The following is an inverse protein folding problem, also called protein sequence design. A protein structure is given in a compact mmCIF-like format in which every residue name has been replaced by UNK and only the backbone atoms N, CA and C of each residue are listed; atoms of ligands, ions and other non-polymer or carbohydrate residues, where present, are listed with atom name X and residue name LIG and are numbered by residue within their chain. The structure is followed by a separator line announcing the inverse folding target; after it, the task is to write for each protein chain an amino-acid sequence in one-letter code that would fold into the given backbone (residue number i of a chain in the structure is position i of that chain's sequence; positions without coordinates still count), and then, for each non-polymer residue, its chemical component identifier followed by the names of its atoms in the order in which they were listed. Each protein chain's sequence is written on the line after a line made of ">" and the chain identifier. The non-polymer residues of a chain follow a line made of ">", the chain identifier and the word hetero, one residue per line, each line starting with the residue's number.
data_IF_447044077929
#
_entry.id   IF_447044077929
#
_cell.length_a   1.000
_cell.length_b   1.000
_cell.length_c   1.000
_cell.angle_alpha   90.00
_cell.angle_beta   90.00
_cell.angle_gamma   90.00
#
_symmetry.space_group_name_H-M   'P 1'
#
loop_
_entity.id
_entity.type
_entity.pdbx_description
1 polymer ?
#
# COMPACT_ATOMS: atom_id res chain seq x y z
N UNK A 1 28.15 36.17 -5.01
CA UNK A 1 26.42 36.27 -4.72
C UNK A 1 25.49 35.72 -5.04
N UNK A 2 25.19 34.27 -4.25
CA UNK A 2 24.38 33.47 -4.82
C UNK A 2 23.15 33.90 -4.96
N UNK A 3 21.79 34.25 -5.72
CA UNK A 3 20.73 34.61 -5.63
C UNK A 3 20.26 33.41 -5.63
N UNK A 4 19.53 33.02 -4.27
CA UNK A 4 18.56 32.23 -3.97
C UNK A 4 17.33 32.37 -4.84
N UNK A 5 17.25 31.81 -6.16
CA UNK A 5 15.48 31.67 -6.40
C UNK A 5 14.80 31.94 -5.14
N UNK A 6 13.61 32.25 -5.28
CA UNK A 6 12.73 32.16 -3.94
C UNK A 6 12.31 30.86 -4.43
N UNK A 7 11.92 29.58 -3.84
CA UNK A 7 11.30 28.59 -3.74
C UNK A 7 9.51 28.84 -4.11
N UNK A 8 9.36 28.80 -4.96
CA UNK A 8 7.87 28.92 -4.95
C UNK A 8 6.87 28.43 -3.95
N UNK A 9 5.96 29.36 -3.65
CA UNK A 9 4.87 28.16 -2.59
C UNK A 9 4.76 26.85 -2.86
N UNK A 10 4.60 26.15 -2.63
CA UNK A 10 4.40 24.93 -2.41
C UNK A 10 2.46 25.01 -2.57
N UNK A 11 1.35 25.27 -3.76
CA UNK A 11 0.41 24.87 -3.63
C UNK A 11 0.11 23.43 -3.73
N UNK A 12 -1.26 22.84 -3.53
CA UNK A 12 -1.68 21.80 -3.18
C UNK A 12 -2.10 21.39 -4.59
N UNK A 13 -1.69 20.49 -5.38
CA UNK A 13 -2.11 20.15 -7.10
C UNK A 13 -3.10 19.10 -6.53
N UNK A 14 -4.43 19.66 -7.50
CA UNK A 14 -5.49 19.08 -7.62
C UNK A 14 -5.50 18.15 -8.90
N UNK A 15 -6.12 17.46 -9.19
CA UNK A 15 -6.53 16.75 -10.52
C UNK A 15 -8.58 17.09 -10.94
N UNK A 16 -9.16 17.93 -9.87
CA UNK A 16 -10.75 17.83 -10.13
C UNK A 16 -10.76 19.34 -9.31
N UNK A 17 -11.22 19.91 -9.88
CA UNK A 17 -12.68 21.17 -9.31
C UNK A 17 -13.44 21.36 -9.84
N UNK A 18 -14.56 21.92 -9.00
CA UNK A 18 -16.24 22.25 -9.44
C UNK A 18 -16.18 23.33 -10.31
N UNK A 19 -17.14 23.20 -11.56
CA UNK A 19 -16.84 23.89 -12.61
C UNK A 19 -18.26 24.12 -13.10
N UNK A 20 -19.26 24.66 -12.75
CA UNK A 20 -20.73 24.64 -12.79
C UNK A 20 -21.24 23.97 -11.89
N UNK A 21 -20.86 23.43 -10.66
CA UNK A 21 -20.84 22.84 -9.59
C UNK A 21 -20.61 21.36 -9.96
N UNK A 22 -19.77 20.64 -11.16
CA UNK A 22 -19.74 19.55 -11.71
C UNK A 22 -17.80 19.59 -11.35
N UNK A 23 -17.49 18.02 -11.12
CA UNK A 23 -16.37 18.06 -11.01
C UNK A 23 -15.59 17.65 -12.25
N UNK A 24 -14.46 18.38 -13.16
CA UNK A 24 -14.07 18.13 -13.89
C UNK A 24 -12.29 18.18 -13.85
N UNK A 25 -11.77 17.94 -14.62
CA UNK A 25 -10.28 17.78 -14.58
C UNK A 25 -9.52 18.89 -15.33
N UNK A 26 -8.61 19.41 -15.10
CA UNK A 26 -7.59 20.76 -15.40
C UNK A 26 -8.12 21.04 -16.70
N UNK A 27 -8.40 22.47 -17.72
CA UNK A 27 -8.50 22.64 -18.68
C UNK A 27 -8.27 24.14 -19.15
N UNK A 28 -7.36 24.30 -20.61
CA UNK A 28 -6.52 25.48 -20.78
C UNK A 28 -7.43 26.37 -20.13
N UNK A 29 -7.35 27.53 -19.58
CA UNK A 29 -7.73 28.79 -19.14
C UNK A 29 -8.74 28.31 -18.37
N UNK A 30 -9.16 27.67 -17.57
CA UNK A 30 -10.08 26.92 -16.98
C UNK A 30 -10.15 27.60 -15.69
N UNK A 31 -11.12 28.15 -15.12
CA UNK A 31 -11.29 28.23 -13.71
C UNK A 31 -12.22 27.73 -12.69
N UNK A 32 -12.69 27.76 -11.28
CA UNK A 32 -13.44 26.81 -10.72
C UNK A 32 -13.51 27.06 -9.32
N UNK A 33 -13.94 26.21 -8.51
CA UNK A 33 -13.32 26.08 -7.08
C UNK A 33 -13.37 25.16 -6.10
N UNK A 34 -12.50 25.29 -5.66
CA UNK A 34 -12.30 24.18 -4.41
C UNK A 34 -13.32 23.40 -3.69
N UNK A 35 -13.08 21.93 -4.19
CA UNK A 35 -14.50 20.93 -3.08
C UNK A 35 -13.96 21.15 -1.88
N UNK A 36 -13.07 21.58 -1.05
CA UNK A 36 -12.88 21.54 0.07
C UNK A 36 -13.52 22.77 1.02
N UNK A 37 -12.67 23.77 0.14
CA UNK A 37 -13.02 25.00 0.83
C UNK A 37 -13.94 25.90 0.10
N UNK A 38 -14.45 26.08 -1.08
CA UNK A 38 -15.13 26.82 -1.89
C UNK A 38 -13.71 27.90 -2.64
N UNK A 39 -12.91 28.08 -2.37
CA UNK A 39 -12.18 29.23 -3.10
C UNK A 39 -11.68 28.94 -4.54
N UNK A 40 -11.76 30.27 -5.10
CA UNK A 40 -11.09 30.09 -6.25
C UNK A 40 -10.20 29.26 -6.52
N UNK A 41 -9.98 28.43 -8.30
CA UNK A 41 -9.02 27.93 -8.11
C UNK A 41 -8.59 28.23 -10.01
N UNK A 42 -7.35 27.60 -10.18
CA UNK A 42 -7.20 28.19 -11.54
C UNK A 42 -6.35 26.60 -12.57
N UNK A 43 -6.33 26.83 -13.50
CA UNK A 43 -6.59 25.20 -14.37
C UNK A 43 -4.69 25.73 -14.70
N UNK A 44 -3.72 25.12 -14.34
CA UNK A 44 -2.64 24.95 -14.78
C UNK A 44 -2.29 24.08 -16.35
N UNK A 45 -2.40 24.74 -17.33
CA UNK A 45 -2.18 23.88 -18.53
C UNK A 45 -0.96 24.17 -19.34
N UNK A 46 0.02 22.99 -19.99
CA UNK A 46 1.25 23.54 -20.89
C UNK A 46 1.81 22.04 -20.68
N UNK A 47 2.89 22.22 -22.07
CA UNK A 47 3.10 20.67 -21.87
C UNK A 47 4.36 20.68 -21.19
N UNK A 48 4.82 21.45 -20.59
CA UNK A 48 5.64 20.73 -19.47
C UNK A 48 5.25 20.67 -17.95
N UNK A 49 4.23 20.96 -17.74
CA UNK A 49 3.16 20.80 -16.48
C UNK A 49 2.39 19.67 -16.56
N UNK A 50 2.25 18.76 -15.80
CA UNK A 50 1.16 17.92 -15.93
C UNK A 50 -0.28 19.04 -15.05
N UNK A 51 -1.46 18.51 -16.30
CA UNK A 51 -2.64 19.96 -16.06
C UNK A 51 -3.37 19.48 -14.69
N UNK A 52 -3.30 20.77 -13.84
CA UNK A 52 -4.09 20.30 -12.25
C UNK A 52 -4.69 21.49 -12.19
N UNK A 53 -5.29 22.07 -11.17
CA UNK A 53 -5.73 23.12 -10.53
C UNK A 53 -5.24 23.24 -9.52
N UNK A 54 -4.89 24.55 -9.28
CA UNK A 54 -3.82 25.42 -7.93
C UNK A 54 -5.39 26.32 -7.35
N UNK A 55 -5.11 26.96 -6.31
CA UNK A 55 -5.78 27.79 -5.83
C UNK A 55 -5.16 29.32 -6.90
N UNK A 56 -5.89 30.08 -6.65
CA UNK A 56 -5.76 31.48 -7.54
C UNK A 56 -5.01 32.28 -6.13
N UNK A 57 -4.66 32.03 -5.13
CA UNK A 57 -3.83 32.59 -3.89
C UNK A 57 -3.46 31.61 -3.13
N UNK A 58 -2.32 32.06 -2.84
CA UNK A 58 -1.53 30.51 -2.34
C UNK A 58 -2.06 30.29 -0.86
N UNK A 59 -3.07 29.20 -0.35
CA UNK A 59 -3.43 29.04 0.84
C UNK A 59 -3.94 26.98 0.38
N UNK A 60 -3.35 26.70 1.51
CA UNK A 60 -3.45 25.34 1.15
C UNK A 60 -4.64 24.91 2.25
N UNK A 61 -5.56 24.44 1.55
CA UNK A 61 -6.72 24.45 2.59
C UNK A 61 -6.71 22.79 3.04
N UNK A 62 -5.83 22.10 2.87
CA UNK A 62 -5.93 20.58 3.15
C UNK A 62 -4.47 20.59 3.94
N UNK A 63 -3.91 20.00 4.95
CA UNK A 63 -2.61 19.77 5.66
C UNK A 63 -2.06 18.91 5.23
N UNK A 64 -2.88 17.81 4.87
CA UNK A 64 -2.52 16.70 4.60
C UNK A 64 -1.84 16.08 2.89
N UNK A 65 -2.02 17.35 1.96
CA UNK A 65 -1.71 17.77 0.69
C UNK A 65 -0.20 17.16 0.40
N UNK A 66 0.24 16.18 -0.52
CA UNK A 66 1.04 16.27 -1.54
C UNK A 66 1.31 16.24 -2.55
N UNK A 67 2.39 16.59 -3.58
CA UNK A 67 2.50 17.10 -4.80
C UNK A 67 2.20 15.97 -5.45
N UNK A 68 0.73 16.29 -6.29
CA UNK A 68 0.45 15.23 -6.99
C UNK A 68 2.06 14.76 -8.55
N UNK A 69 2.58 13.03 -8.17
CA UNK A 69 3.15 12.92 -8.94
C UNK A 69 2.55 11.93 -10.20
N UNK A 70 3.05 11.42 -11.21
CA UNK A 70 2.46 11.00 -12.54
C UNK A 70 2.08 9.68 -11.86
N UNK A 71 2.52 8.98 -10.92
CA UNK A 71 2.47 7.73 -10.37
C UNK A 71 1.15 8.07 -9.45
N UNK A 72 0.97 9.13 -8.59
CA UNK A 72 -0.56 9.26 -7.76
C UNK A 72 -1.31 9.48 -9.32
N UNK A 73 -1.15 10.27 -10.11
CA UNK A 73 -2.17 10.49 -11.19
C UNK A 73 -2.61 9.05 -11.99
N UNK A 74 -2.06 8.04 -12.12
CA UNK A 74 -1.99 6.92 -13.09
C UNK A 74 -2.74 5.70 -12.06
N UNK A 75 -2.54 5.81 -10.46
CA UNK A 75 -3.43 5.33 -10.04
C UNK A 75 -4.74 6.12 -9.63
N UNK A 76 -4.79 6.92 -8.68
CA UNK A 76 -6.67 7.63 -9.32
C UNK A 76 -7.02 7.47 -11.00
N UNK A 77 -6.59 7.05 -11.93
CA UNK A 77 -6.88 7.20 -13.28
C UNK A 77 -7.84 5.57 -13.59
N UNK A 78 -7.22 4.23 -12.43
CA UNK A 78 -7.58 3.50 -12.79
C UNK A 78 -9.08 2.96 -11.68
N UNK A 79 -10.03 4.48 -11.34
CA UNK A 79 -10.94 4.54 -10.29
C UNK A 79 -11.51 5.01 -11.14
N UNK A 80 -13.14 4.95 -11.25
CA UNK A 80 -13.87 6.52 -11.82
C UNK A 80 -13.91 7.62 -11.19
N UNK A 81 -13.82 8.92 -11.97
CA UNK A 81 -14.34 9.99 -11.14
C UNK A 81 -14.66 10.33 -10.14
N UNK A 82 -15.57 9.86 -10.17
CA UNK A 82 -16.60 9.73 -8.61
C UNK A 82 -15.79 9.29 -7.43
N UNK A 83 -14.72 8.50 -7.51
CA UNK A 83 -14.34 8.22 -6.34
C UNK A 83 -12.91 8.91 -6.25
N UNK A 84 -12.15 9.42 -7.54
CA UNK A 84 -11.01 9.90 -6.99
C UNK A 84 -11.48 11.71 -6.15
N UNK A 85 -10.44 11.89 -5.52
CA UNK A 85 -10.30 13.26 -4.42
C UNK A 85 -11.56 13.29 -3.82
N UNK A 86 -11.56 12.36 -3.05
CA UNK A 86 -13.42 12.71 -2.14
C UNK A 86 -13.28 13.51 -1.35
N UNK A 87 -13.68 14.64 -0.62
CA UNK A 87 -13.50 14.93 0.45
C UNK A 87 -14.36 14.33 1.87
N UNK A 88 -13.82 14.08 2.72
CA UNK A 88 -14.40 14.00 4.18
C UNK A 88 -14.55 15.11 5.30
N UNK A 89 -15.75 14.71 5.78
CA UNK A 89 -15.84 15.65 6.85
C UNK A 89 -15.85 15.01 8.00
N UNK A 90 -15.05 15.17 9.00
CA UNK A 90 -15.39 14.79 10.69
C UNK A 90 -16.37 15.56 10.90
N UNK A 91 -16.60 14.58 12.30
CA UNK A 91 -17.69 15.14 13.11
C UNK A 91 -17.24 17.08 13.96
N UNK A 92 -16.42 16.92 14.27
CA UNK A 92 -15.79 18.15 14.73
C UNK A 92 -15.38 19.61 13.05
N UNK A 93 -16.06 19.46 12.07
CA UNK A 93 -15.87 19.91 10.99
C UNK A 93 -13.93 19.84 9.98
N UNK A 94 -13.41 18.86 10.80
CA UNK A 94 -12.05 19.20 9.75
C UNK A 94 -12.75 18.61 8.68
N UNK A 95 -11.88 18.66 7.59
CA UNK A 95 -11.97 18.59 6.22
C UNK A 95 -10.82 17.99 5.68
N UNK A 96 -10.61 16.64 5.25
CA UNK A 96 -9.68 16.53 4.36
C UNK A 96 -10.14 15.58 3.02
N UNK A 97 -9.24 15.55 1.66
CA UNK A 97 -9.63 14.92 0.67
C UNK A 97 -8.74 13.93 0.91
N UNK A 98 -9.50 12.47 0.63
CA UNK A 98 -9.01 11.16 -0.24
C UNK A 98 -8.79 11.18 -1.50
N UNK A 99 -7.55 10.44 -1.21
CA UNK A 99 -6.91 10.27 -2.78
C UNK A 99 -8.38 9.65 -4.09
N UNK A 100 -8.89 8.33 -3.44
CA UNK A 100 -9.69 7.49 -3.40
C UNK A 100 -10.64 7.44 -2.56
N UNK A 101 -11.93 7.34 -2.67
CA UNK A 101 -12.63 6.64 -1.92
C UNK A 101 -14.17 6.23 -2.74
N UNK A 102 -13.82 4.83 -2.70
CA UNK A 102 -15.31 3.67 -3.33
C UNK A 102 -16.89 4.19 -2.79
N UNK A 103 -17.51 3.54 -3.65
CA UNK A 103 -19.08 3.57 -3.36
C UNK A 103 -19.06 2.91 -1.78
N UNK A 104 -18.47 1.85 -1.72
CA UNK A 104 -18.52 1.03 -0.72
C UNK A 104 -17.66 1.11 0.41
N UNK A 105 -17.33 2.88 0.70
CA UNK A 105 -16.58 3.35 1.23
C UNK A 105 -14.97 3.15 2.04
N UNK A 106 -14.67 2.40 1.29
CA UNK A 106 -13.40 1.93 1.20
C UNK A 106 -12.77 3.60 0.97
N UNK A 107 -11.59 3.78 1.35
CA UNK A 107 -10.07 5.21 1.31
C UNK A 107 -9.24 4.32 0.76
N UNK A 108 -8.31 4.89 -0.03
CA UNK A 108 -7.40 4.58 -0.70
C UNK A 108 -6.80 5.83 -0.66
N UNK A 109 -5.20 5.43 0.32
CA UNK A 109 -4.38 7.13 0.09
C UNK A 109 -2.71 6.21 -0.48
N UNK A 110 -2.55 7.74 -1.47
CA UNK A 110 -1.23 6.99 -2.31
C UNK A 110 -0.13 8.04 -1.39
N UNK A 111 0.84 7.32 -1.48
CA UNK A 111 1.69 7.77 -0.31
C UNK A 111 3.48 7.60 -1.03
N UNK A 112 3.78 9.05 -1.74
CA UNK A 112 4.72 8.50 -2.91
C UNK A 112 6.16 9.19 -1.66
N UNK A 113 5.79 10.39 -0.45
CA UNK A 113 6.92 11.12 0.07
C UNK A 113 7.07 10.34 1.45
N UNK A 114 8.16 10.60 2.51
CA UNK A 114 8.26 10.06 3.76
C UNK A 114 7.06 10.28 4.90
N UNK A 115 6.12 9.78 5.33
CA UNK A 115 5.07 9.74 6.33
C UNK A 115 5.07 9.42 7.56
N UNK A 116 5.82 10.46 9.05
CA UNK A 116 5.59 10.34 9.99
C UNK A 116 4.62 9.66 10.93
N UNK A 117 5.23 8.86 11.96
CA UNK A 117 3.95 7.68 12.73
C UNK A 117 2.56 8.78 13.01
N UNK A 118 2.85 9.74 13.91
CA UNK A 118 2.07 10.50 13.86
C UNK A 118 0.94 11.17 12.83
N UNK A 119 1.07 11.37 11.33
CA UNK A 119 0.25 11.79 10.42
C UNK A 119 -0.15 10.26 10.13
N UNK A 120 0.34 9.28 10.00
CA UNK A 120 0.11 7.80 9.90
C UNK A 120 -1.52 7.45 10.02
N UNK A 121 -0.97 7.56 11.93
CA UNK A 121 -1.70 7.62 12.92
C UNK A 121 -3.19 8.55 12.48
N UNK A 122 -2.72 9.22 12.87
CA UNK A 122 -3.83 10.61 12.73
C UNK A 122 -4.58 10.18 11.56
N UNK A 123 -4.11 10.22 10.09
CA UNK A 123 -5.23 9.12 8.91
C UNK A 123 -6.15 8.07 9.39
N UNK A 124 -5.46 7.41 9.94
CA UNK A 124 -6.15 5.83 9.85
C UNK A 124 -7.05 6.17 11.06
N UNK A 125 -6.95 7.08 12.05
CA UNK A 125 -8.63 7.07 12.94
C UNK A 125 -9.71 8.20 12.31
N UNK A 126 -9.01 8.94 10.98
CA UNK A 126 -9.89 9.84 10.57
C UNK A 126 -10.51 9.09 9.73
N UNK A 127 -10.32 8.05 8.54
CA UNK A 127 -10.63 7.20 7.82
C UNK A 127 -11.55 6.16 7.95
N UNK A 128 -10.85 5.24 9.30
CA UNK A 128 -11.11 4.35 9.93
C UNK A 128 -10.66 3.23 8.69
N UNK A 129 -11.84 3.01 7.44
CA UNK A 129 -11.86 2.11 6.30
C UNK A 129 -10.46 2.36 5.35
N UNK A 130 -9.80 2.32 5.79
CA UNK A 130 -8.39 2.82 4.71
C UNK A 130 -7.35 1.90 4.67
N UNK A 131 -6.71 1.81 3.84
CA UNK A 131 -5.53 1.07 2.61
C UNK A 131 -4.75 1.98 2.61
N UNK A 132 -3.42 1.73 2.48
CA UNK A 132 -2.24 2.23 2.04
C UNK A 132 -1.74 1.73 0.79
N UNK A 133 -1.42 2.40 -0.42
CA UNK A 133 -0.57 1.94 -1.38
C UNK A 133 0.49 3.12 -1.26
N UNK A 134 1.73 2.38 -1.65
CA UNK A 134 3.53 3.13 -1.18
C UNK A 134 4.11 2.83 -2.36
N UNK A 135 4.82 3.91 -3.08
CA UNK A 135 5.18 4.65 -3.93
C UNK A 135 7.05 3.39 -3.46
N UNK A 136 6.80 1.93 -3.96
CA UNK A 136 8.06 1.53 -3.39
C UNK A 136 9.49 1.98 -4.60
N UNK A 137 9.50 2.74 -5.67
CA UNK A 137 10.32 3.11 -6.13
C UNK A 137 11.47 3.78 -6.02
N UNK A 138 11.27 4.53 -4.96
CA UNK A 138 12.78 4.72 -3.76
C UNK A 138 13.28 4.14 -3.34
N UNK A 139 13.05 3.06 -2.87
CA UNK A 139 13.72 1.81 -1.79
C UNK A 139 14.00 0.31 -2.41
N UNK A 140 13.21 0.52 -3.60
CA UNK A 140 13.29 -0.59 -4.52
C UNK A 140 14.81 -1.51 -4.09
N UNK A 141 16.07 -1.29 -4.34
CA UNK A 141 16.75 -1.70 -4.41
C UNK A 141 17.54 -2.64 -2.95
N UNK A 142 16.44 -2.06 -1.80
CA UNK A 142 17.15 -2.28 -0.22
C UNK A 142 15.60 -3.38 0.09
N UNK A 143 14.89 -3.47 -0.86
CA UNK A 143 13.88 -4.43 -0.45
C UNK A 143 14.10 -5.93 -1.43
N UNK A 144 14.63 -6.87 -1.03
CA UNK A 144 14.87 -7.83 -0.88
C UNK A 144 13.63 -9.02 -0.72
N UNK A 145 13.08 -9.96 -2.05
CA UNK A 145 12.34 -10.57 -1.57
C UNK A 145 12.74 -12.20 -2.15
N UNK A 146 12.52 -13.21 -1.21
CA UNK A 146 13.47 -14.55 -1.45
C UNK A 146 12.56 -15.57 -1.48
N UNK A 147 12.51 -16.88 -1.17
CA UNK A 147 11.63 -17.83 -1.77
C UNK A 147 10.22 -18.28 -1.38
N UNK A 148 9.36 -18.84 -2.04
CA UNK A 148 8.00 -18.73 -1.84
C UNK A 148 7.99 -19.23 -0.56
N UNK A 149 6.21 -18.73 0.33
CA UNK A 149 6.47 -19.84 1.44
C UNK A 149 4.50 -20.71 1.02
N UNK A 150 4.64 -21.70 1.29
CA UNK A 150 3.03 -22.35 1.16
C UNK A 150 2.09 -21.44 1.70
N UNK A 151 0.51 -21.30 1.00
CA UNK A 151 -0.64 -21.33 2.26
C UNK A 151 -0.61 -21.14 3.90
N UNK A 152 -0.72 -20.06 4.32
CA UNK A 152 -0.26 -20.53 5.81
C UNK A 152 -1.65 -21.27 6.52
N UNK A 153 -2.41 -21.26 5.74
CA UNK A 153 -3.68 -22.28 6.59
C UNK A 153 -3.48 -23.31 6.02
N UNK A 154 -2.30 -24.24 4.90
CA UNK A 154 -2.20 -25.45 4.90
C UNK A 154 -1.72 -26.47 5.77
N UNK A 155 -1.55 -27.53 5.40
CA UNK A 155 -1.18 -28.93 5.89
C UNK A 155 0.49 -28.57 6.30
N UNK A 156 0.88 -28.33 5.03
CA UNK A 156 2.52 -28.51 5.32
C UNK A 156 2.85 -27.35 5.72
N UNK A 157 2.33 -26.10 6.07
CA UNK A 157 2.71 -24.93 6.86
C UNK A 157 2.78 -24.63 8.64
N UNK A 158 1.28 -25.73 8.89
CA UNK A 158 1.54 -25.82 10.09
C UNK A 158 2.32 -26.58 10.66
N UNK A 159 3.39 -27.25 10.36
CA UNK A 159 4.44 -27.87 10.72
C UNK A 159 6.21 -26.91 10.48
N UNK A 160 5.62 -26.14 9.89
CA UNK A 160 6.98 -25.36 9.46
C UNK A 160 7.74 -24.23 10.05
N UNK A 161 8.23 -24.21 10.69
CA UNK A 161 9.29 -22.94 11.20
C UNK A 161 10.20 -22.67 10.12
N UNK A 162 10.07 -21.16 9.86
CA UNK A 162 11.31 -21.25 8.91
C UNK A 162 12.28 -20.17 9.31
N UNK A 163 13.68 -20.30 8.82
CA UNK A 163 14.72 -19.62 9.36
C UNK A 163 14.53 -18.46 8.62
N UNK A 164 14.31 -17.12 9.21
CA UNK A 164 13.92 -15.70 8.89
C UNK A 164 15.42 -15.21 7.73
N UNK A 165 15.02 -15.14 6.35
CA UNK A 165 15.37 -14.58 5.31
C UNK A 165 16.39 -13.10 5.68
N UNK A 166 17.22 -12.70 5.21
CA UNK A 166 18.12 -11.56 5.67
C UNK A 166 19.25 -11.00 4.44
N UNK A 167 19.45 -10.52 4.21
CA UNK A 167 20.70 -9.88 3.18
C UNK A 167 21.97 -10.78 3.48
N UNK A 168 23.05 -11.54 2.70
CA UNK A 168 23.41 -11.99 2.67
C UNK A 168 23.33 -13.77 3.92
N UNK A 169 22.45 -13.89 4.40
CA UNK A 169 21.73 -14.87 4.65
C UNK A 169 21.40 -15.94 3.75
N UNK A 170 22.36 -16.74 3.09
CA UNK A 170 22.30 -17.53 1.74
C UNK A 170 21.58 -18.65 2.07
N UNK A 171 21.86 -19.38 3.51
CA UNK A 171 21.16 -20.56 3.94
C UNK A 171 19.15 -19.82 4.22
N UNK A 172 19.08 -19.19 4.69
CA UNK A 172 17.72 -18.93 5.39
C UNK A 172 17.19 -18.58 3.74
N UNK A 173 17.85 -17.68 2.98
CA UNK A 173 17.35 -16.80 1.65
C UNK A 173 16.88 -18.02 0.86
N UNK A 174 17.42 -19.58 1.34
CA UNK A 174 17.45 -20.60 0.24
C UNK A 174 15.98 -21.14 0.85
N UNK A 175 15.38 -21.16 1.90
CA UNK A 175 14.34 -22.01 2.64
C UNK A 175 14.84 -22.65 3.67
N UNK A 176 15.77 -22.48 4.50
CA UNK A 176 15.85 -23.44 5.47
C UNK A 176 14.67 -23.07 6.59
N UNK A 177 14.36 -24.31 7.37
CA UNK A 177 13.57 -24.17 8.03
C UNK A 177 13.65 -25.34 9.14
N UNK A 178 12.55 -25.18 10.30
CA UNK A 178 12.22 -26.45 11.57
C UNK A 178 11.13 -26.71 11.32
N UNK A 179 11.03 -28.09 12.00
CA UNK A 179 9.42 -28.82 12.19
C UNK A 179 9.19 -28.56 13.51
N UNK A 180 7.89 -28.49 13.81
CA UNK A 180 7.09 -28.27 15.04
C UNK A 180 7.02 -29.62 15.58
N UNK A 181 6.90 -30.66 15.09
CA UNK A 181 6.86 -31.77 15.28
C UNK A 181 7.62 -32.32 15.69
N UNK A 182 9.13 -31.90 15.40
CA UNK A 182 10.50 -32.36 16.07
C UNK A 182 10.33 -31.85 17.06
N UNK A 183 10.23 -30.70 17.59
CA UNK A 183 10.53 -29.67 18.28
C UNK A 183 9.59 -30.39 19.30
N UNK A 184 8.42 -30.98 19.15
CA UNK A 184 7.51 -31.08 20.11
C UNK A 184 8.04 -32.78 20.51
N UNK A 185 8.84 -33.35 20.07
CA UNK A 185 9.28 -34.76 20.53
C UNK A 185 10.30 -34.35 22.38
N UNK A 186 10.95 -33.01 21.91
CA UNK A 186 11.51 -32.10 23.40
C UNK A 186 10.67 -31.59 24.18
N UNK A 187 10.01 -31.00 23.62
CA UNK A 187 8.53 -30.38 24.84
C UNK A 187 7.61 -30.56 23.84
N UNK A 188 6.64 -31.27 23.96
CA UNK A 188 5.26 -31.26 23.66
C UNK A 188 4.31 -30.43 23.51
N UNK A 189 4.32 -29.14 24.52
CA UNK A 189 3.72 -27.84 24.47
C UNK A 189 4.25 -26.75 23.62
N UNK A 190 5.53 -26.96 23.19
CA UNK A 190 6.18 -25.78 22.17
C UNK A 190 5.43 -25.44 21.12
N UNK A 191 4.96 -24.40 21.08
CA UNK A 191 4.41 -23.28 20.33
C UNK A 191 5.41 -23.17 18.84
N UNK A 192 4.73 -22.62 17.95
CA UNK A 192 5.81 -21.86 16.22
C UNK A 192 7.14 -20.86 17.35
N UNK A 193 6.05 -20.00 17.45
CA UNK A 193 6.59 -18.48 18.15
C UNK A 193 7.80 -18.90 19.51
N UNK A 194 8.11 -20.59 19.77
CA UNK A 194 9.31 -20.68 20.72
C UNK A 194 10.01 -21.45 20.47
N UNK A 195 9.80 -21.96 19.17
CA UNK A 195 11.06 -22.83 18.70
C UNK A 195 12.28 -21.39 18.12
N UNK A 196 13.59 -22.20 18.30
CA UNK A 196 14.71 -21.31 18.68
C UNK A 196 15.97 -22.34 17.90
N UNK A 197 16.04 -23.35 17.74
CA UNK A 197 16.45 -24.42 17.79
C UNK A 197 15.97 -25.69 17.33
N UNK A 198 17.28 -26.38 16.68
CA UNK A 198 16.44 -27.83 16.54
C UNK A 198 17.24 -28.56 15.48
N UNK A 199 16.81 -29.34 14.65
CA UNK A 199 17.39 -30.24 13.20
C UNK A 199 16.80 -29.13 12.38
N UNK A 200 17.59 -28.67 11.26
CA UNK A 200 17.45 -27.87 10.45
C UNK A 200 17.58 -28.38 8.94
N UNK A 201 15.75 -28.31 8.01
CA UNK A 201 15.62 -28.91 6.95
C UNK A 201 15.60 -27.76 5.50
N UNK A 202 16.05 -28.12 4.64
CA UNK A 202 15.86 -27.64 3.23
C UNK A 202 14.75 -27.39 2.48
N UNK A 203 14.20 -26.09 1.73
CA UNK A 203 13.26 -26.37 1.21
C UNK A 203 13.25 -27.60 0.15
N UNK A 204 14.07 -27.93 -0.03
CA UNK A 204 14.35 -28.83 -1.14
C UNK A 204 13.57 -30.42 -0.92
N UNK A 205 13.37 -30.97 0.32
CA UNK A 205 12.72 -31.78 0.66
C UNK A 205 11.10 -31.39 0.78
N UNK A 206 10.88 -30.22 0.30
CA UNK A 206 9.20 -30.26 0.63
C UNK A 206 8.58 -29.70 -0.77
N UNK A 207 9.27 -29.54 -1.45
CA UNK A 207 9.33 -27.79 -2.65
C UNK A 207 7.66 -28.38 -2.82
N UNK A 208 7.58 -29.81 -3.70
CA UNK A 208 6.46 -30.43 -4.09
C UNK A 208 5.10 -29.62 -3.13
N UNK A 209 4.93 -30.11 -2.16
CA UNK A 209 4.12 -29.43 -0.91
C UNK A 209 4.11 -28.06 -0.85
N UNK A 210 5.17 -26.94 -1.07
CA UNK A 210 5.00 -25.60 -0.91
C UNK A 210 4.80 -25.02 -2.52
N UNK A 211 4.86 -25.88 -3.50
CA UNK A 211 4.43 -25.35 -4.69
C UNK A 211 3.13 -25.65 -5.06
N UNK A 212 2.50 -26.57 -4.26
CA UNK A 212 1.18 -27.42 -4.37
C UNK A 212 0.27 -26.25 -3.84
N UNK A 213 0.66 -25.74 -2.96
CA UNK A 213 0.04 -24.93 -1.49
C UNK A 213 0.04 -23.32 -1.70
N UNK A 214 1.22 -23.25 -2.80
CA UNK A 214 1.82 -22.00 -2.64
C UNK A 214 0.76 -20.98 -3.45
N UNK A 215 0.43 -19.69 -2.74
CA UNK A 215 -0.63 -18.77 -3.24
C UNK A 215 -0.10 -17.07 -3.24
N UNK A 216 1.10 -16.84 -3.25
CA UNK A 216 1.71 -15.57 -3.36
C UNK A 216 2.72 -15.30 -1.87
N UNK A 217 2.53 -16.17 -1.18
CA UNK A 217 3.33 -15.64 -0.27
C UNK A 217 5.34 -15.80 -0.44
N UNK A 218 5.83 -14.66 0.63
CA UNK A 218 7.06 -14.84 0.22
C UNK A 218 7.77 -14.51 1.18
N UNK A 219 9.17 -14.84 1.64
CA UNK A 219 9.64 -14.24 2.68
C UNK A 219 10.51 -13.13 1.96
N UNK A 220 10.78 -11.59 2.66
CA UNK A 220 11.24 -10.76 2.55
C UNK A 220 12.47 -10.43 3.20
N UNK A 221 13.66 -9.69 2.69
CA UNK A 221 14.06 -8.51 3.98
C UNK A 221 13.94 -7.13 3.52
N UNK A 222 13.70 -6.03 4.10
CA UNK A 222 14.06 -4.69 3.80
C UNK A 222 14.78 -3.58 4.24
N UNK A 223 16.10 -3.78 4.21
CA UNK A 223 16.84 -2.96 4.85
C UNK A 223 16.49 -1.75 5.13
N UNK A 224 16.80 -0.82 6.04
CA UNK A 224 16.12 0.47 6.40
C UNK A 224 15.17 0.47 6.43
N UNK A 225 14.20 -0.52 6.80
CA UNK A 225 12.68 -0.59 6.56
C UNK A 225 12.22 0.92 7.00
N UNK A 226 11.26 1.33 5.98
CA UNK A 226 10.27 2.73 6.79
C UNK A 226 9.61 1.91 7.75
N UNK A 227 9.87 2.04 8.68
CA UNK A 227 8.87 1.30 10.31
C UNK A 227 7.96 1.82 10.41
N UNK A 228 7.42 3.01 10.04
CA UNK A 228 5.88 3.52 9.64
C UNK A 228 4.55 2.71 8.89
N UNK A 229 5.73 2.10 8.13
CA UNK A 229 4.41 0.90 7.69
C UNK A 229 4.56 -0.36 8.40
N UNK A 230 5.56 -0.74 8.81
CA UNK A 230 5.68 -1.93 9.25
C UNK A 230 4.90 -1.79 10.41
N UNK A 231 4.50 -0.49 11.29
CA UNK A 231 3.83 -0.55 12.00
C UNK A 231 1.85 -0.14 11.71
N UNK A 232 2.05 0.24 10.50
CA UNK A 232 0.49 0.63 10.17
C UNK A 232 -0.70 -0.69 10.59
N UNK A 233 -1.80 0.17 11.06
CA UNK A 233 -2.85 -0.84 11.27
C UNK A 233 -3.65 -0.73 10.40
N UNK A 234 -3.76 -0.16 9.61
CA UNK A 234 -4.29 -0.54 7.96
C UNK A 234 -3.26 -1.53 6.96
N UNK A 235 -4.36 -2.10 6.10
CA UNK A 235 -3.39 -3.37 4.83
C UNK A 235 -2.34 -2.17 4.49
N UNK A 236 -1.04 -2.30 4.27
CA UNK A 236 -0.23 -1.77 3.67
C UNK A 236 0.49 -2.48 1.84
N UNK A 237 0.40 -2.48 0.47
CA UNK A 237 0.64 -2.48 -0.33
C UNK A 237 1.85 -1.55 -0.99
N UNK A 238 2.74 -2.34 -1.49
CA UNK A 238 3.83 -1.52 -1.92
C UNK A 238 3.75 -1.78 -3.37
N UNK A 239 4.07 -0.76 -3.90
CA UNK A 239 4.03 -0.90 -5.80
C UNK A 239 5.17 -0.33 -6.17
N UNK A 240 6.11 -1.15 -6.67
CA UNK A 240 7.41 -1.19 -7.21
C UNK A 240 7.48 -1.18 -8.60
N UNK A 241 6.37 -0.80 -8.97
CA UNK A 241 5.97 -0.18 -11.06
C UNK A 241 5.58 -1.40 -12.04
N UNK A 242 5.82 -2.60 -11.28
CA UNK A 242 4.77 -3.65 -11.84
C UNK A 242 2.88 -3.62 -11.85
N UNK A 243 3.02 -5.05 -12.41
CA UNK A 243 1.50 -5.31 -12.36
C UNK A 243 1.15 -6.13 -11.30
N UNK A 244 1.65 -5.86 -10.12
CA UNK A 244 1.72 -6.78 -9.20
C UNK A 244 2.29 -6.03 -7.76
N UNK A 245 1.60 -5.65 -6.61
CA UNK A 245 1.33 -5.09 -5.61
C UNK A 245 2.33 -6.12 -4.61
N UNK A 246 3.06 -5.71 -3.60
CA UNK A 246 3.49 -6.55 -2.64
C UNK A 246 3.09 -5.95 -1.14
N UNK A 247 1.94 -6.44 -0.88
CA UNK A 247 1.06 -6.82 0.81
C UNK A 247 1.92 -7.23 1.65
N UNK A 248 2.18 -6.17 2.76
CA UNK A 248 2.93 -6.17 3.72
C UNK A 248 2.14 -7.04 4.60
N UNK A 249 2.46 -9.05 5.22
CA UNK A 249 1.55 -9.47 6.27
C UNK A 249 2.47 -10.31 7.39
N UNK A 250 1.68 -10.42 8.35
CA UNK A 250 2.50 -11.55 9.07
C UNK A 250 2.23 -13.04 9.00
N UNK A 251 2.83 -14.04 8.60
CA UNK A 251 2.73 -15.21 7.99
C UNK A 251 1.52 -16.12 8.39
N UNK A 252 2.38 -16.50 9.75
CA UNK A 252 1.90 -16.96 10.99
C UNK A 252 1.90 -16.87 12.11
N UNK A 253 1.93 -17.70 13.15
CA UNK A 253 1.79 -17.11 14.77
C UNK A 253 3.02 -17.82 15.03
N UNK A 254 4.11 -17.98 14.47
CA UNK A 254 5.60 -17.62 14.33
C UNK A 254 5.72 -16.20 14.64
N UNK A 255 5.30 -15.00 14.10
CA UNK A 255 5.26 -13.77 13.97
C UNK A 255 6.20 -13.70 12.54
N UNK A 256 6.40 -14.25 11.66
CA UNK A 256 7.28 -14.29 10.66
C UNK A 256 6.55 -13.21 9.64
N UNK A 257 7.41 -11.75 9.66
CA UNK A 257 6.83 -10.88 8.46
C UNK A 257 7.38 -11.53 7.27
N UNK A 258 6.23 -11.30 6.25
CA UNK A 258 5.99 -11.85 5.07
C UNK A 258 5.96 -10.48 4.03
N UNK A 259 5.59 -11.03 2.62
CA UNK A 259 4.99 -10.38 1.92
C UNK A 259 3.75 -11.66 0.96
N UNK A 260 2.90 -11.07 0.44
CA UNK A 260 2.23 -11.33 -0.49
C UNK A 260 2.27 -10.61 -1.56
N UNK A 261 2.14 -11.84 -2.67
CA UNK A 261 1.86 -10.67 -4.16
C UNK A 261 0.49 -11.07 -4.49
N UNK A 262 -0.04 -9.66 -4.99
CA UNK A 262 -1.48 -9.17 -5.08
C UNK A 262 -1.57 -8.48 -6.39
N UNK A 263 -2.21 -9.18 -7.62
CA UNK A 263 -2.31 -8.58 -8.75
C UNK A 263 -3.00 -7.30 -8.63
N UNK A 264 -2.49 -6.23 -9.12
CA UNK A 264 -3.13 -4.84 -9.20
C UNK A 264 -4.46 -4.56 -9.55
N UNK A 265 -4.84 -5.65 -10.98
CA UNK A 265 -5.96 -5.63 -11.18
C UNK A 265 -7.11 -6.00 -10.35
N UNK A 266 -6.57 -6.51 -8.99
CA UNK A 266 -7.10 -7.66 -8.16
C UNK A 266 -7.35 -6.70 -7.05
N UNK A 267 -6.54 -6.10 -6.91
CA UNK A 267 -6.53 -5.13 -5.96
C UNK A 267 -7.70 -3.46 -6.38
N UNK A 268 -7.43 -3.22 -7.34
CA UNK A 268 -8.44 -2.58 -7.98
C UNK A 268 -10.00 -2.85 -8.06
N UNK A 269 -10.39 -4.07 -8.53
CA UNK A 269 -11.37 -5.00 -8.47
C UNK A 269 -12.29 -4.81 -7.23
N UNK A 270 -11.10 -5.92 -6.29
CA UNK A 270 -11.67 -5.54 -4.54
C UNK A 270 -11.68 -3.93 -4.17
N UNK A 271 -10.96 -3.51 -4.24
CA UNK A 271 -11.31 -2.10 -3.72
C UNK A 271 -12.94 -1.19 -4.31
N UNK A 272 -13.15 -1.59 -5.29
CA UNK A 272 -14.78 -1.28 -5.69
C UNK A 272 -15.98 -1.94 -5.30
N UNK A 273 -15.77 -3.72 -4.82
CA UNK A 273 -16.13 -3.87 -4.30
C UNK A 273 -16.55 -5.04 -3.08
N UNK A 274 -15.33 -4.85 -2.85
CA UNK A 274 -15.36 -5.38 -0.90
C UNK A 274 -16.25 -3.78 0.09
N UNK A 275 -16.17 -4.18 1.17
CA UNK A 275 -17.00 -3.18 1.94
C UNK A 275 -15.97 -2.73 3.01
N UNK A 276 -14.87 -3.30 3.21
CA UNK A 276 -13.38 -3.46 4.15
C UNK A 276 -12.16 -3.56 3.30
N UNK A 277 -11.54 -2.38 3.82
CA UNK A 277 -9.93 -2.61 3.10
C UNK A 277 -9.42 -3.66 3.45
N UNK A 278 -9.24 -4.65 4.73
CA UNK A 278 -9.18 -5.37 4.69
C UNK A 278 -9.33 -6.72 4.29
N UNK A 279 -10.28 -6.43 3.66
CA UNK A 279 -10.79 -7.94 2.59
C UNK A 279 -10.15 -7.98 1.50
N UNK A 280 -9.64 -7.04 0.44
CA UNK A 280 -8.79 -6.58 -0.25
C UNK A 280 -8.11 -7.98 -0.41
N UNK A 281 -8.12 -8.63 -1.75
CA UNK A 281 -6.98 -9.40 -1.84
C UNK A 281 -7.09 -10.76 -1.31
N UNK A 282 -8.22 -10.90 -0.23
CA UNK A 282 -8.25 -11.89 1.19
C UNK A 282 -9.22 -13.44 0.04
N UNK A 283 -10.00 -13.47 -0.68
CA UNK A 283 -10.35 -14.37 -1.51
C UNK A 283 -10.02 -14.81 -3.22
N UNK A 284 -9.98 -15.94 -3.72
CA UNK A 284 -9.88 -16.24 -4.66
C UNK A 284 -10.89 -16.51 -5.33
N UNK A 285 -10.94 -15.94 -6.95
CA UNK A 285 -12.28 -16.07 -7.46
C UNK A 285 -11.38 -15.46 -9.05
N UNK A 286 -12.00 -16.17 -10.44
CA UNK A 286 -11.63 -15.53 -11.63
C UNK A 286 -12.05 -13.80 -11.60
N UNK A 287 -11.15 -13.25 -12.13
CA UNK A 287 -11.93 -11.90 -12.71
C UNK A 287 -12.28 -11.77 -13.93
N UNK A 288 -13.44 -11.40 -14.39
CA UNK A 288 -14.04 -10.94 -15.75
C UNK A 288 -12.88 -10.69 -16.38
N UNK A 289 -12.53 -10.81 -17.64
CA UNK A 289 -11.70 -10.01 -18.60
C UNK A 289 -11.44 -9.06 -18.86
N UNK A 290 -12.83 -8.13 -18.21
CA UNK A 290 -13.41 -6.71 -18.85
C UNK A 290 -13.76 -6.19 -17.73
N UNK A 291 -13.53 -6.44 -16.59
CA UNK A 291 -12.96 -5.13 -14.96
C UNK A 291 -11.40 -5.22 -15.03
N UNK A 292 -11.55 -3.22 -15.15
CA UNK A 292 -9.96 -3.05 -15.00
C UNK A 292 -9.12 -3.23 -13.83
#
# INVERSE_FOLDING_TARGET
>A
MFVTLPTDSQASIMQLALVNNDRVEAFSGGRGLCPICGSEMIAKCGPRIMHHWAHHRPKDCDPWWENETPWHRDWKNLFPMECREISHIAHDGEIHRADIKTATGIVIELQHSSMTDAERTSREEFYGNLVWVVDGSGFRQNFDIYHGLPAPNSEVAKDLIWAKAKRHMNGANAGLFFRLSEARQENPNITKAEVRSGWIHDIYDIQDQVDQSYNGYHQYDWVRPRKTWLDARCPVYIDFGDDRLVKLEIYDESGLACIRYVSKRKFVHDAMVETHASAIATRFYPLPKNVP
#
